data_IF_896602028936
#
_entry.id   IF_896602028936
#
_cell.length_a   1.000
_cell.length_b   1.000
_cell.length_c   1.000
_cell.angle_alpha   90.00
_cell.angle_beta   90.00
_cell.angle_gamma   90.00
#
_symmetry.space_group_name_H-M   'P 1'
#
loop_
_entity.id
_entity.type
_entity.pdbx_description
1 polymer ?
#
# COMPACT_ATOMS: atom_id res chain seq x y z
N UNK A 1 -54.48 -15.49 34.93
CA UNK A 1 -55.01 -15.45 33.84
C UNK A 1 -53.79 -14.45 32.92
N UNK A 2 -52.78 -14.49 32.25
CA UNK A 2 -51.97 -15.76 31.91
C UNK A 2 -50.43 -14.78 31.51
N UNK A 3 -49.37 -15.48 31.95
CA UNK A 3 -48.41 -15.23 31.43
C UNK A 3 -47.20 -14.89 30.89
N UNK A 4 -46.38 -14.27 30.51
CA UNK A 4 -45.36 -14.28 29.79
C UNK A 4 -44.04 -13.90 30.40
N UNK A 5 -42.87 -13.93 30.79
CA UNK A 5 -41.46 -13.24 30.93
C UNK A 5 -40.99 -13.63 29.07
N UNK A 6 -40.59 -12.41 28.52
CA UNK A 6 -39.72 -12.76 27.46
C UNK A 6 -38.21 -13.49 27.58
N UNK A 7 -38.03 -14.25 27.22
CA UNK A 7 -36.74 -14.83 27.30
C UNK A 7 -35.32 -13.73 27.09
N UNK A 8 -34.42 -13.31 27.48
CA UNK A 8 -33.32 -12.87 27.24
C UNK A 8 -32.68 -12.81 25.68
N UNK A 9 -32.36 -12.07 25.00
CA UNK A 9 -32.32 -11.44 23.66
C UNK A 9 -31.05 -12.74 23.19
N UNK A 10 -30.86 -13.25 21.99
CA UNK A 10 -29.74 -14.25 21.45
C UNK A 10 -28.49 -12.90 21.24
N UNK A 11 -27.47 -13.18 22.56
CA UNK A 11 -26.28 -12.30 22.85
C UNK A 11 -25.57 -12.51 20.98
N UNK A 12 -25.20 -11.25 20.84
CA UNK A 12 -23.53 -11.13 20.96
C UNK A 12 -23.06 -12.48 20.59
N UNK A 13 -23.30 -12.36 19.42
CA UNK A 13 -22.57 -14.08 18.33
C UNK A 13 -21.99 -13.33 17.02
N UNK A 14 -21.93 -11.90 16.38
CA UNK A 14 -21.57 -12.05 15.45
C UNK A 14 -20.86 -10.88 15.26
N UNK A 15 -20.03 -10.85 16.62
CA UNK A 15 -18.86 -9.68 16.99
C UNK A 15 -17.24 -10.47 16.67
N UNK A 16 -17.25 -11.33 15.83
CA UNK A 16 -15.91 -12.38 16.02
C UNK A 16 -15.75 -12.59 14.26
N UNK A 17 -16.18 -11.89 13.53
CA UNK A 17 -15.93 -11.72 12.37
C UNK A 17 -14.88 -10.82 11.51
N UNK A 18 -13.90 -10.94 12.03
CA UNK A 18 -12.54 -10.30 11.07
C UNK A 18 -12.24 -8.69 12.24
N UNK A 19 -11.27 -9.35 13.12
CA UNK A 19 -10.11 -8.81 13.38
C UNK A 19 -9.27 -9.65 13.16
N UNK A 20 -9.01 -8.91 11.44
CA UNK A 20 -7.75 -9.41 10.95
C UNK A 20 -6.63 -8.41 11.90
N UNK A 21 -5.55 -8.88 12.27
CA UNK A 21 -4.78 -7.82 12.57
C UNK A 21 -4.23 -6.92 11.98
N UNK A 22 -4.75 -5.82 11.76
CA UNK A 22 -4.42 -4.83 10.81
C UNK A 22 -2.81 -4.73 10.86
N UNK A 23 -2.11 -5.48 9.37
CA UNK A 23 -0.90 -5.23 9.24
C UNK A 23 -0.31 -3.98 10.01
N UNK A 24 0.82 -4.26 10.09
CA UNK A 24 1.54 -2.52 11.01
C UNK A 24 1.55 -1.41 9.90
N UNK A 25 0.92 -0.54 9.75
CA UNK A 25 1.60 0.69 8.41
C UNK A 25 2.89 0.29 8.38
N UNK A 26 2.98 0.67 6.86
CA UNK A 26 4.43 0.53 6.78
C UNK A 26 4.86 2.00 6.61
N UNK A 27 6.48 0.90 7.15
CA UNK A 27 7.10 2.73 7.86
C UNK A 27 7.78 3.37 6.64
N UNK A 28 8.22 4.53 6.34
CA UNK A 28 8.51 5.31 5.51
C UNK A 28 9.96 4.59 4.59
N UNK A 29 10.59 4.04 5.45
CA UNK A 29 11.80 3.47 4.71
C UNK A 29 11.38 1.90 3.72
N UNK A 30 10.13 1.03 4.16
CA UNK A 30 9.44 0.16 3.39
C UNK A 30 8.96 0.98 2.45
N UNK A 31 8.04 1.79 2.70
CA UNK A 31 7.48 2.87 1.19
C UNK A 31 8.64 3.22 0.25
N UNK A 32 9.86 3.63 0.70
CA UNK A 32 10.96 3.84 -0.05
C UNK A 32 11.55 2.73 -0.92
N UNK A 33 11.44 1.35 0.00
CA UNK A 33 12.40 0.45 -0.67
C UNK A 33 11.05 -0.42 -1.63
N UNK A 34 9.43 -0.39 -1.36
CA UNK A 34 8.99 -0.82 -2.00
C UNK A 34 8.45 0.15 -3.22
N UNK A 35 8.80 1.82 -3.34
CA UNK A 35 8.89 2.33 -4.18
C UNK A 35 9.88 2.27 -5.50
N UNK A 36 11.17 2.12 -4.89
CA UNK A 36 12.44 1.58 -5.67
C UNK A 36 12.24 0.43 -6.31
N UNK A 37 11.27 -0.90 -6.25
CA UNK A 37 11.20 -2.07 -6.80
C UNK A 37 9.96 -1.77 -7.73
N UNK A 38 9.29 -0.89 -7.35
CA UNK A 38 8.67 -0.48 -8.31
C UNK A 38 8.80 0.00 -9.73
N UNK A 39 9.25 1.02 -9.23
CA UNK A 39 10.57 1.85 -10.56
C UNK A 39 11.05 1.07 -11.23
N UNK A 40 11.60 0.12 -10.82
CA UNK A 40 12.38 -1.60 -11.11
C UNK A 40 11.47 -2.26 -12.42
N UNK A 41 10.30 -2.43 -11.48
CA UNK A 41 9.41 -3.18 -12.61
C UNK A 41 8.84 -2.71 -13.77
N UNK A 42 8.57 -1.12 -13.64
CA UNK A 42 8.12 -0.07 -14.69
C UNK A 42 9.21 -0.13 -15.79
N UNK A 43 10.18 0.02 -14.97
CA UNK A 43 11.03 -0.03 -16.53
C UNK A 43 11.76 -1.29 -17.08
N UNK A 44 11.57 -2.09 -16.70
CA UNK A 44 11.41 -3.59 -17.03
C UNK A 44 10.06 -4.25 -17.91
N UNK A 45 9.19 -3.54 -17.81
CA UNK A 45 8.13 -3.74 -18.76
C UNK A 45 8.07 -2.66 -19.44
N UNK A 46 8.24 -1.63 -19.51
CA UNK A 46 8.41 -0.40 -20.51
C UNK A 46 9.86 -0.96 -21.65
N UNK A 47 10.71 -1.91 -21.25
CA UNK A 47 12.05 -2.23 -22.01
C UNK A 47 11.48 -3.90 -22.95
N UNK A 48 10.60 -4.45 -21.87
CA UNK A 48 9.99 -5.55 -22.52
C UNK A 48 9.04 -5.04 -23.38
N UNK A 49 8.67 -4.36 -23.70
CA UNK A 49 7.19 -3.00 -25.07
C UNK A 49 6.24 -3.67 -24.31
N UNK A 50 5.84 -3.61 -23.01
CA UNK A 50 4.67 -3.07 -22.78
C UNK A 50 3.94 -2.24 -22.71
N UNK A 51 3.19 -2.17 -22.62
CA UNK A 51 2.01 -0.54 -22.75
C UNK A 51 2.73 0.46 -24.00
N UNK A 52 2.85 -0.25 -25.18
CA UNK A 52 2.94 0.78 -26.04
C UNK A 52 2.29 2.48 -26.45
N UNK A 53 0.80 2.24 -26.09
CA UNK A 53 0.39 3.34 -25.79
C UNK A 53 0.90 4.24 -25.13
N UNK A 54 1.35 3.77 -23.93
CA UNK A 54 1.32 4.81 -22.84
C UNK A 54 3.15 4.83 -22.33
N UNK A 55 4.00 3.76 -23.36
CA UNK A 55 5.28 4.08 -23.26
C UNK A 55 6.12 5.14 -22.79
N UNK A 56 5.67 6.54 -23.53
CA UNK A 56 5.89 7.75 -23.18
C UNK A 56 6.07 8.45 -21.84
N UNK A 57 4.35 8.27 -21.23
CA UNK A 57 3.71 8.73 -20.01
C UNK A 57 4.71 7.96 -18.82
N UNK A 58 4.87 6.51 -19.00
CA UNK A 58 5.17 5.69 -18.16
C UNK A 58 6.97 6.05 -18.60
N UNK A 59 7.79 6.15 -18.92
CA UNK A 59 9.00 6.69 -19.30
C UNK A 59 9.10 8.01 -18.12
N UNK A 60 8.42 9.07 -18.81
CA UNK A 60 8.08 10.11 -17.72
C UNK A 60 7.92 9.97 -15.91
N UNK A 61 7.07 9.35 -15.48
CA UNK A 61 6.46 8.67 -14.46
C UNK A 61 7.56 8.03 -14.14
N UNK A 62 8.57 7.25 -14.30
CA UNK A 62 9.71 6.58 -14.19
C UNK A 62 10.84 7.78 -14.02
N UNK A 63 11.07 8.07 -14.97
CA UNK A 63 12.07 9.42 -14.39
C UNK A 63 11.71 10.35 -12.92
N UNK A 64 10.55 11.11 -12.77
CA UNK A 64 9.91 11.43 -11.79
C UNK A 64 9.75 10.64 -10.45
N UNK A 65 9.49 9.23 -10.79
CA UNK A 65 10.25 8.32 -9.52
C UNK A 65 11.97 8.51 -9.22
N UNK A 66 12.55 8.47 -10.20
CA UNK A 66 13.70 8.50 -10.08
C UNK A 66 14.14 9.71 -8.94
N UNK A 67 13.68 11.31 -9.67
CA UNK A 67 14.47 12.40 -8.83
C UNK A 67 13.42 12.67 -7.53
N UNK A 68 12.48 11.52 -7.14
CA UNK A 68 11.59 11.67 -5.98
C UNK A 68 12.78 10.86 -5.07
N UNK A 69 12.64 9.97 -5.04
CA UNK A 69 13.78 8.47 -4.63
C UNK A 69 15.24 9.66 -4.53
N UNK A 70 16.23 10.35 -5.35
CA UNK A 70 17.40 10.93 -5.19
C UNK A 70 17.05 11.68 -4.22
N UNK A 71 15.69 12.65 -3.59
CA UNK A 71 15.80 13.95 -3.00
C UNK A 71 15.83 13.33 -1.58
N UNK A 72 14.58 12.16 -1.51
CA UNK A 72 14.77 11.36 -0.51
C UNK A 72 15.59 11.17 0.28
N UNK A 73 16.73 10.52 -0.46
CA UNK A 73 18.17 9.91 0.03
C UNK A 73 19.14 11.30 0.46
N UNK A 74 18.59 12.43 -0.70
CA UNK A 74 19.35 13.21 0.06
C UNK A 74 19.08 13.84 2.03
N UNK A 75 17.55 13.89 1.82
CA UNK A 75 16.79 14.48 3.44
C UNK A 75 17.37 13.01 4.28
N UNK A 76 17.67 11.91 3.88
CA UNK A 76 18.08 10.55 4.84
C UNK A 76 19.69 11.06 5.29
N UNK A 77 20.52 11.67 3.90
CA UNK A 77 21.63 12.09 4.29
C UNK A 77 22.01 13.44 5.34
N UNK A 78 21.22 14.12 6.07
CA UNK A 78 21.44 15.47 6.39
C UNK A 78 21.76 14.93 7.68
N UNK A 79 22.31 14.20 8.84
CA UNK A 79 23.23 14.49 9.83
C UNK A 79 24.20 13.56 9.99
N UNK A 80 25.52 14.16 9.40
CA UNK A 80 26.81 13.52 9.29
C UNK A 80 27.54 14.41 9.86
#
# INVERSE_FOLDING_TARGET
MTSQPHPPEPGSAAAAAGATPAAPEPSTADLITQLQADRLWLLRQIDAGAWPAWRLDLAALERELGELLDRVAEVQEPSS
#
